data_IF_196655343117
#
_entry.id   IF_196655343117
#
_cell.length_a   1.000
_cell.length_b   1.000
_cell.length_c   1.000
_cell.angle_alpha   90.00
_cell.angle_beta   90.00
_cell.angle_gamma   90.00
#
_symmetry.space_group_name_H-M   'P 1'
#
loop_
_entity.id
_entity.type
_entity.pdbx_description
1 polymer ?
#
# COMPACT_ATOMS: atom_id res chain seq x y z
N UNK A 1 5.01 -13.81 22.61
CA UNK A 1 5.10 -13.07 21.14
C UNK A 1 4.18 -13.67 20.16
N UNK A 2 3.81 -12.37 19.21
CA UNK A 2 3.15 -12.94 18.27
C UNK A 2 3.73 -12.16 16.53
N UNK A 3 3.32 -12.74 15.56
CA UNK A 3 3.79 -12.03 14.06
C UNK A 3 1.77 -11.67 13.33
N UNK A 4 1.99 -10.75 12.82
CA UNK A 4 1.08 -10.02 12.31
C UNK A 4 1.43 -9.72 10.97
N UNK A 5 0.07 -10.67 9.98
CA UNK A 5 0.71 -9.97 8.60
C UNK A 5 -0.65 -9.16 8.32
N UNK A 6 -0.15 -7.77 7.43
CA UNK A 6 -0.99 -6.67 7.35
C UNK A 6 -1.04 -6.90 5.66
N UNK A 7 -2.14 -6.57 5.11
CA UNK A 7 -2.60 -6.15 3.70
C UNK A 7 -2.90 -4.91 3.70
N UNK A 8 -2.04 -3.93 2.90
CA UNK A 8 -2.37 -2.69 2.76
C UNK A 8 -2.52 -2.14 1.29
N UNK A 9 -2.71 -1.01 1.18
CA UNK A 9 -2.93 -0.13 -0.35
C UNK A 9 -2.55 1.12 -0.23
N UNK A 10 -1.64 1.53 -1.12
CA UNK A 10 -0.47 2.64 -0.68
C UNK A 10 -0.72 3.45 -1.98
N UNK A 11 -1.22 5.19 -2.22
CA UNK A 11 -1.27 5.69 -3.57
C UNK A 11 0.38 6.51 -3.40
N UNK A 12 0.98 6.14 -4.49
CA UNK A 12 2.16 6.73 -4.51
C UNK A 12 2.34 7.95 -5.27
N UNK A 13 1.89 9.45 -4.84
CA UNK A 13 1.51 10.53 -5.57
C UNK A 13 2.93 10.99 -6.30
N UNK A 14 4.05 10.44 -5.08
CA UNK A 14 5.09 10.98 -6.34
C UNK A 14 5.85 10.18 -6.78
N UNK A 15 5.61 8.91 -7.12
CA UNK A 15 5.82 8.44 -8.27
C UNK A 15 7.24 7.64 -7.33
N UNK A 16 7.72 7.29 -6.47
CA UNK A 16 8.63 6.97 -5.80
C UNK A 16 9.30 5.50 -5.98
N UNK A 17 8.13 5.06 -6.50
CA UNK A 17 8.49 3.53 -6.41
C UNK A 17 8.73 2.24 -5.94
N UNK A 18 8.02 1.14 -5.90
CA UNK A 18 8.22 0.05 -5.79
C UNK A 18 8.96 0.43 -4.47
N UNK A 19 10.41 0.38 -4.70
CA UNK A 19 11.43 0.54 -4.00
C UNK A 19 11.97 0.92 -3.08
N UNK A 20 11.12 2.55 -3.26
CA UNK A 20 11.06 3.62 -2.54
C UNK A 20 9.65 3.52 -1.41
N UNK A 21 9.01 2.83 -1.74
CA UNK A 21 7.57 2.75 -0.57
C UNK A 21 7.94 2.05 0.23
N UNK A 22 8.92 0.82 -0.13
CA UNK A 22 9.60 0.07 0.72
C UNK A 22 10.31 0.37 1.56
N UNK A 23 11.41 1.36 1.19
CA UNK A 23 12.00 1.82 2.10
C UNK A 23 11.16 2.41 2.98
N UNK A 24 10.43 3.32 2.76
CA UNK A 24 9.43 4.11 3.53
C UNK A 24 9.37 3.71 4.84
N UNK A 25 9.03 2.52 4.27
CA UNK A 25 7.60 1.59 5.16
C UNK A 25 8.44 1.25 6.39
N UNK A 26 9.67 0.19 5.49
CA UNK A 26 10.65 -0.29 6.85
C UNK A 26 11.04 0.55 7.73
N UNK A 27 11.62 2.01 7.37
CA UNK A 27 12.46 2.84 7.84
C UNK A 27 11.44 3.20 9.05
N UNK A 28 9.98 2.74 9.38
CA UNK A 28 9.45 3.95 9.80
C UNK A 28 9.52 3.50 11.62
N UNK A 29 9.61 4.62 12.44
CA UNK A 29 10.41 4.19 13.99
C UNK A 29 8.79 4.26 14.46
N UNK A 30 9.37 3.42 15.64
CA UNK A 30 7.37 2.87 16.58
C UNK A 30 8.40 3.27 17.73
N UNK A 31 8.28 4.90 18.51
CA UNK A 31 9.16 5.05 19.66
C UNK A 31 8.32 4.68 21.19
N UNK A 32 7.06 3.47 20.99
CA UNK A 32 6.66 3.14 22.28
C UNK A 32 6.83 2.03 22.06
N UNK A 33 7.23 1.03 21.19
CA UNK A 33 6.87 -0.78 20.78
C UNK A 33 7.87 -0.98 19.85
N UNK A 34 8.00 -2.15 20.28
CA UNK A 34 9.13 -2.70 19.63
C UNK A 34 8.33 -3.76 18.11
N UNK A 35 8.66 -3.20 17.15
CA UNK A 35 8.25 -3.85 16.15
C UNK A 35 9.14 -3.84 15.30
N UNK A 36 9.27 -4.87 14.24
CA UNK A 36 9.91 -5.05 13.31
C UNK A 36 9.62 -5.30 12.04
N UNK A 37 9.06 -4.41 10.70
CA UNK A 37 8.74 -5.01 9.48
C UNK A 37 9.40 -5.40 8.82
N UNK A 38 8.73 -6.44 8.31
CA UNK A 38 9.35 -6.71 6.79
C UNK A 38 8.85 -6.77 5.89
N UNK A 39 9.04 -5.83 4.72
CA UNK A 39 8.48 -6.02 3.37
C UNK A 39 8.77 -7.24 2.74
N UNK A 40 8.00 -7.95 2.37
CA UNK A 40 8.48 -9.35 1.65
C UNK A 40 7.92 -8.88 0.10
N UNK A 41 7.01 -8.42 -0.14
CA UNK A 41 6.51 -8.69 -1.54
C UNK A 41 5.93 -6.64 -1.77
N UNK A 42 6.17 -6.02 -2.78
CA UNK A 42 5.22 -4.89 -3.37
C UNK A 42 4.74 -5.12 -4.37
N UNK A 43 3.69 -4.85 -5.17
CA UNK A 43 3.50 -5.23 -6.09
C UNK A 43 2.94 -3.80 -6.54
N UNK A 44 2.93 -3.62 -8.00
CA UNK A 44 2.61 -1.91 -8.41
C UNK A 44 1.73 -2.16 -9.84
N UNK A 45 0.64 -0.83 -9.56
CA UNK A 45 -0.39 -1.27 -11.08
C UNK A 45 -0.48 0.07 -11.00
N UNK A 46 -0.37 0.96 -12.16
CA UNK A 46 -0.48 2.13 -12.73
C UNK A 46 -1.99 2.52 -12.67
N UNK A 47 -2.97 3.57 -11.86
CA UNK A 47 -4.02 3.75 -11.92
C UNK A 47 -4.57 5.22 -12.67
N UNK A 48 -3.45 5.75 -13.69
CA UNK A 48 -3.86 6.97 -14.44
C UNK A 48 -3.90 7.95 -14.04
N UNK A 49 -4.40 9.04 -14.22
CA UNK A 49 -4.53 10.47 -13.87
C UNK A 49 -5.06 10.75 -12.31
N UNK A 50 -4.78 11.52 -11.31
CA UNK A 50 -5.34 11.45 -10.19
C UNK A 50 -6.15 12.85 -10.40
N UNK A 51 -7.94 12.50 -10.03
CA UNK A 51 -8.88 13.31 -10.33
C UNK A 51 -9.50 13.33 -8.48
N UNK A 52 -10.34 14.30 -8.73
CA UNK A 52 -11.44 14.79 -8.15
C UNK A 52 -12.11 13.28 -7.63
N UNK A 53 -12.84 12.90 -8.75
CA UNK A 53 -14.03 11.78 -9.62
C UNK A 53 -12.72 10.13 -9.20
N UNK A 54 -11.71 10.65 -9.49
CA UNK A 54 -10.92 8.77 -9.32
C UNK A 54 -11.66 8.28 -8.13
N UNK A 55 -11.82 6.70 -8.41
CA UNK A 55 -12.60 6.07 -7.69
C UNK A 55 -11.99 5.35 -6.37
N UNK A 56 -10.25 5.55 -6.48
CA UNK A 56 -9.58 5.84 -5.11
C UNK A 56 -9.66 6.43 -4.73
N UNK A 57 -10.38 7.91 -5.13
CA UNK A 57 -10.20 8.87 -4.05
C UNK A 57 -11.68 9.20 -3.43
N UNK A 58 -12.59 8.19 -3.71
CA UNK A 58 -13.73 8.07 -2.99
C UNK A 58 -13.74 7.01 -1.73
N UNK A 59 -14.50 7.25 -0.82
CA UNK A 59 -14.59 6.26 0.60
C UNK A 59 -15.52 4.72 0.02
N UNK A 60 -16.96 5.29 -0.69
CA UNK A 60 -17.50 4.51 -1.02
C UNK A 60 -16.83 3.38 -1.96
N UNK A 61 -16.01 3.72 -2.80
CA UNK A 61 -15.11 2.83 -3.99
C UNK A 61 -13.79 2.29 -4.32
N UNK A 62 -12.79 3.18 -2.89
CA UNK A 62 -11.93 3.08 -2.77
C UNK A 62 -11.12 1.42 -2.48
N UNK A 63 -11.71 1.24 -1.26
CA UNK A 63 -11.82 -0.45 -1.13
C UNK A 63 -11.69 -1.19 -2.16
N UNK A 64 -12.49 -1.28 -2.56
CA UNK A 64 -12.70 -2.26 -3.46
C UNK A 64 -12.25 -2.06 -5.21
N UNK A 65 -12.02 -0.99 -5.58
CA UNK A 65 -11.06 -0.41 -6.45
C UNK A 65 -9.68 -0.64 -6.59
N UNK A 66 -9.17 -0.86 -5.20
CA UNK A 66 -7.55 -1.25 -5.06
C UNK A 66 -7.48 -2.64 -5.02
N UNK A 67 -9.03 -3.66 -4.30
CA UNK A 67 -8.98 -5.00 -4.33
C UNK A 67 -8.98 -5.17 -5.85
N UNK A 68 -10.06 -4.92 -6.59
CA UNK A 68 -10.05 -5.21 -8.22
C UNK A 68 -8.66 -5.01 -9.16
N UNK A 69 -7.91 -4.05 -8.75
CA UNK A 69 -6.64 -3.71 -9.81
C UNK A 69 -5.50 -4.77 -9.16
N UNK A 70 -5.79 -5.76 -7.74
CA UNK A 70 -4.90 -6.48 -7.52
C UNK A 70 -5.69 -8.17 -8.04
N UNK A 71 -7.07 -8.35 -8.18
CA UNK A 71 -7.69 -9.74 -8.24
C UNK A 71 -6.93 -10.54 -8.99
N UNK A 72 -5.73 -10.42 -9.78
CA UNK A 72 -5.12 -11.23 -10.83
C UNK A 72 -3.85 -11.91 -9.36
N UNK A 73 -4.04 -11.19 -8.21
CA UNK A 73 -2.47 -11.78 -7.01
C UNK A 73 -3.91 -12.89 -6.00
N UNK A 74 -2.86 -13.77 -5.75
CA UNK A 74 -3.38 -14.58 -4.59
C UNK A 74 -2.55 -15.02 -3.59
N UNK A 75 -3.78 -14.43 -2.15
CA UNK A 75 -3.35 -14.30 -0.94
C UNK A 75 -3.33 -15.37 0.02
#
# INVERSE_FOLDING_TARGET
MKIHRVVMYIIDFDEVGADGVKEVLQNTRYPNRCISPNIAEVQTRDIGEWSDDHPLNKLSTADSTAKALFSDIKN
#
